data_IF_837763940463
#
_entry.id   IF_837763940463
#
_cell.length_a   1.000
_cell.length_b   1.000
_cell.length_c   1.000
_cell.angle_alpha   90.00
_cell.angle_beta   90.00
_cell.angle_gamma   90.00
#
_symmetry.space_group_name_H-M   'P 1'
#
loop_
_entity.id
_entity.type
_entity.pdbx_description
1 polymer ?
#
# COMPACT_ATOMS: atom_id res chain seq x y z
N UNK A 1 13.27 10.55 8.43
CA UNK A 1 12.71 9.47 7.64
C UNK A 1 11.88 9.81 6.84
N UNK A 2 12.74 10.11 5.46
CA UNK A 2 11.95 11.25 4.38
C UNK A 2 11.39 10.21 3.40
N UNK A 3 10.46 9.70 2.95
CA UNK A 3 10.09 8.93 1.73
C UNK A 3 11.62 9.14 0.26
N UNK A 4 11.73 10.36 -0.24
CA UNK A 4 12.50 10.27 -1.16
C UNK A 4 13.61 10.82 -0.89
N UNK A 5 14.07 10.66 0.46
CA UNK A 5 15.56 11.44 0.96
C UNK A 5 15.80 13.04 1.43
N UNK A 6 14.51 13.66 1.19
CA UNK A 6 14.60 15.05 1.17
C UNK A 6 15.84 15.68 0.38
N UNK A 7 16.63 17.06 1.06
CA UNK A 7 17.33 17.48 0.45
C UNK A 7 18.92 16.32 0.28
N UNK A 8 18.89 15.55 1.52
CA UNK A 8 20.40 14.27 0.71
C UNK A 8 20.10 13.55 -0.56
N UNK A 9 19.12 13.48 -0.93
CA UNK A 9 19.47 12.67 -2.41
C UNK A 9 19.67 13.80 -3.49
N UNK A 10 19.31 14.90 -3.86
CA UNK A 10 20.15 15.97 -4.87
C UNK A 10 21.21 16.22 -4.15
N UNK A 11 21.76 16.16 -2.95
CA UNK A 11 23.17 16.58 -1.76
C UNK A 11 23.80 15.55 -2.33
N UNK A 12 23.72 14.25 -2.47
CA UNK A 12 24.28 12.72 -3.00
C UNK A 12 24.65 12.81 -4.09
N UNK A 13 23.63 13.31 -4.99
CA UNK A 13 24.11 13.37 -6.50
C UNK A 13 25.23 13.93 -6.75
N UNK A 14 25.10 15.53 -6.04
CA UNK A 14 25.95 16.73 -5.96
C UNK A 14 27.81 15.94 -5.91
N UNK A 15 27.51 15.21 -4.92
CA UNK A 15 28.53 14.57 -4.45
C UNK A 15 29.14 13.02 -5.33
N UNK A 16 28.18 12.97 -6.51
CA UNK A 16 28.85 12.06 -7.10
C UNK A 16 28.45 10.65 -7.44
N UNK A 17 27.33 10.40 -6.09
CA UNK A 17 26.71 8.98 -5.97
C UNK A 17 25.19 8.83 -6.87
N UNK A 18 25.01 7.60 -7.08
CA UNK A 18 23.76 7.39 -7.37
C UNK A 18 22.76 7.04 -6.45
N UNK A 19 21.98 7.87 -5.67
CA UNK A 19 21.20 7.17 -5.16
C UNK A 19 19.80 6.63 -5.53
N UNK A 20 19.53 5.51 -4.78
CA UNK A 20 17.86 5.13 -4.41
C UNK A 20 17.38 5.53 -3.53
N UNK A 21 16.32 5.70 -3.95
CA UNK A 21 15.17 6.66 -3.13
C UNK A 21 13.57 5.70 -3.35
N UNK A 22 12.50 6.36 -2.60
CA UNK A 22 11.26 5.77 -3.25
C UNK A 22 10.77 5.54 -4.55
N UNK A 23 10.95 6.61 -4.81
CA UNK A 23 10.76 6.93 -6.58
C UNK A 23 11.56 5.92 -7.57
N UNK A 24 12.81 5.59 -7.22
CA UNK A 24 13.46 4.53 -7.57
C UNK A 24 12.99 3.20 -7.84
N UNK A 25 11.80 2.96 -6.78
CA UNK A 25 11.18 1.64 -6.63
C UNK A 25 9.86 1.51 -7.82
N UNK A 26 9.80 3.04 -8.45
CA UNK A 26 8.59 3.16 -9.45
C UNK A 26 8.89 3.70 -10.96
N UNK A 27 10.31 4.19 -11.11
CA UNK A 27 10.48 4.92 -12.53
C UNK A 27 11.37 3.83 -13.02
N UNK A 28 11.83 4.14 -14.25
CA UNK A 28 12.80 4.22 -15.07
C UNK A 28 12.72 2.11 -15.31
N UNK A 29 11.02 1.94 -15.14
CA UNK A 29 10.79 0.31 -15.31
C UNK A 29 10.88 -0.90 -14.12
N UNK A 30 10.93 0.26 -12.78
CA UNK A 30 10.97 -0.69 -11.77
C UNK A 30 9.70 -0.93 -11.07
N UNK A 31 8.89 -0.60 -11.62
CA UNK A 31 7.90 -1.00 -10.83
C UNK A 31 6.83 -2.19 -10.68
N UNK A 32 7.30 -2.84 -11.51
CA UNK A 32 6.74 -4.54 -12.00
C UNK A 32 7.84 -5.05 -11.01
N UNK A 33 8.88 -4.91 -10.91
CA UNK A 33 10.16 -5.60 -10.13
C UNK A 33 10.73 -5.58 -8.42
N UNK A 34 10.99 -4.06 -8.46
CA UNK A 34 11.09 -3.33 -7.15
C UNK A 34 10.29 -3.64 -5.96
N UNK A 35 9.02 -2.93 -5.71
CA UNK A 35 7.99 -3.30 -4.94
C UNK A 35 7.71 -4.58 -4.22
N UNK A 36 8.25 -5.66 -5.18
CA UNK A 36 8.14 -7.44 -5.21
C UNK A 36 9.17 -7.35 -4.76
N UNK A 37 10.20 -7.25 -4.73
CA UNK A 37 11.90 -7.53 -3.72
C UNK A 37 11.89 -6.62 -2.49
N UNK A 38 11.08 -5.63 -2.53
CA UNK A 38 11.43 -4.86 -1.15
C UNK A 38 9.78 -5.97 -0.26
N UNK A 39 9.01 -6.36 -0.99
CA UNK A 39 7.68 -6.85 0.27
C UNK A 39 8.53 -8.69 0.62
N UNK A 40 9.42 -8.74 -0.31
CA UNK A 40 10.07 -10.42 -0.53
C UNK A 40 11.00 -10.00 1.03
N UNK A 41 11.48 -9.15 0.68
CA UNK A 41 12.61 -9.02 1.70
C UNK A 41 11.85 -8.26 3.32
N UNK A 42 11.13 -7.48 3.21
CA UNK A 42 10.51 -7.25 4.52
C UNK A 42 9.82 -8.67 5.39
N UNK A 43 8.99 -9.19 4.50
CA UNK A 43 8.63 -10.66 5.28
C UNK A 43 9.87 -11.56 5.31
N UNK A 44 10.73 -11.11 5.51
CA UNK A 44 11.98 -12.25 5.47
C UNK A 44 12.02 -13.49 4.58
N UNK A 45 11.38 -13.74 3.48
CA UNK A 45 10.93 -14.58 2.84
C UNK A 45 12.43 -14.68 1.50
N UNK A 46 13.12 -13.60 1.55
CA UNK A 46 14.16 -13.48 0.57
C UNK A 46 15.41 -13.09 1.50
N UNK A 47 16.86 -13.40 0.76
CA UNK A 47 17.60 -12.97 1.13
C UNK A 47 17.82 -10.93 0.11
N UNK A 48 18.89 -10.33 0.80
CA UNK A 48 18.77 -9.08 0.24
C UNK A 48 19.36 -9.30 -1.62
N UNK A 49 19.14 -9.16 -2.48
CA UNK A 49 19.24 -9.15 -4.00
C UNK A 49 20.22 -7.95 -4.11
N UNK A 50 21.32 -7.97 -4.31
CA UNK A 50 22.75 -7.37 -4.62
C UNK A 50 22.64 -7.13 -6.09
N UNK A 51 22.35 -8.15 -6.90
CA UNK A 51 21.91 -7.64 -8.10
C UNK A 51 21.13 -6.33 -8.59
N UNK A 52 19.35 -6.74 -8.13
CA UNK A 52 18.50 -5.33 -8.77
C UNK A 52 19.01 -4.60 -7.86
N UNK A 53 19.92 -4.33 -7.38
CA UNK A 53 20.47 -2.61 -6.45
C UNK A 53 21.90 -2.68 -7.38
N UNK A 54 22.49 -3.37 -7.97
CA UNK A 54 24.21 -2.78 -8.48
C UNK A 54 23.90 -1.30 -8.93
N UNK A 55 23.18 -1.18 -9.99
CA UNK A 55 23.47 0.93 -9.94
C UNK A 55 23.31 1.55 -9.29
N UNK A 56 22.94 1.33 -7.73
CA UNK A 56 23.17 2.14 -6.81
C UNK A 56 24.26 1.79 -5.77
N UNK A 57 24.78 3.32 -5.22
CA UNK A 57 26.08 2.78 -4.29
C UNK A 57 25.37 3.94 -2.59
N UNK A 58 24.37 3.99 -3.56
CA UNK A 58 23.91 5.01 -1.89
C UNK A 58 22.12 4.50 -1.73
N UNK A 59 21.68 4.33 -0.69
CA UNK A 59 20.12 4.31 -0.47
C UNK A 59 20.36 5.46 0.69
N UNK A 60 18.60 5.96 0.04
CA UNK A 60 18.31 7.04 1.10
C UNK A 60 16.85 6.76 1.29
N UNK A 61 16.23 7.26 2.49
CA UNK A 61 14.88 6.72 2.57
C UNK A 61 14.19 5.51 3.12
N UNK A 62 13.14 5.54 3.13
CA UNK A 62 12.49 4.29 2.89
C UNK A 62 12.24 4.14 1.64
N UNK A 63 12.36 2.31 0.88
CA UNK A 63 12.59 1.23 1.92
C UNK A 63 13.46 0.69 2.36
N UNK A 64 14.56 1.55 2.22
CA UNK A 64 15.61 0.59 2.08
C UNK A 64 15.99 0.99 3.79
N UNK A 65 16.06 1.91 4.57
CA UNK A 65 16.15 2.53 5.75
C UNK A 65 15.36 1.82 6.57
N UNK A 66 14.28 1.30 5.91
CA UNK A 66 14.00 0.01 7.19
C UNK A 66 14.06 -1.40 7.67
N UNK A 67 15.35 -1.26 6.43
CA UNK A 67 16.09 -2.81 6.55
C UNK A 67 17.50 -2.37 6.64
N UNK A 68 18.02 -1.67 6.68
CA UNK A 68 19.22 -1.03 6.72
C UNK A 68 20.39 -2.46 7.24
N UNK A 69 19.68 -2.72 8.75
CA UNK A 69 20.69 -4.14 9.12
C UNK A 69 20.44 -5.25 8.72
N UNK A 70 19.86 -5.33 7.48
CA UNK A 70 19.97 -6.41 6.71
C UNK A 70 20.35 -5.67 5.53
N UNK A 71 20.78 -4.93 4.87
CA UNK A 71 21.85 -4.34 3.98
C UNK A 71 23.07 -4.14 4.70
N UNK A 72 23.39 -3.50 5.66
CA UNK A 72 24.68 -3.32 6.03
C UNK A 72 25.71 -5.17 6.26
N UNK A 73 24.86 -5.77 6.79
CA UNK A 73 25.03 -7.42 7.01
C UNK A 73 25.93 -7.81 5.55
N UNK A 74 25.58 -7.49 4.34
CA UNK A 74 25.51 -7.81 3.44
C UNK A 74 26.58 -6.52 2.42
N UNK A 75 27.08 -5.39 3.10
CA UNK A 75 27.79 -4.85 2.66
C UNK A 75 29.16 -4.30 2.96
N UNK A 76 30.04 -4.04 2.37
CA UNK A 76 31.23 -3.72 3.24
C UNK A 76 31.45 -3.30 4.61
N UNK A 77 32.64 -3.19 5.36
CA UNK A 77 32.88 -2.63 6.29
C UNK A 77 32.71 -0.99 5.98
N UNK A 78 33.59 -0.99 5.37
CA UNK A 78 33.70 0.79 4.94
C UNK A 78 32.30 1.37 4.86
N UNK A 79 31.20 0.62 4.79
CA UNK A 79 29.89 1.24 4.32
C UNK A 79 29.73 2.39 5.23
N UNK A 80 29.37 3.85 4.93
CA UNK A 80 29.19 4.90 5.77
C UNK A 80 27.30 4.94 6.01
N UNK A 81 27.02 5.16 6.97
CA UNK A 81 25.83 5.57 7.57
C UNK A 81 25.07 7.06 7.90
N UNK A 82 24.49 7.12 7.09
CA UNK A 82 23.97 8.98 7.50
C UNK A 82 22.27 8.75 8.72
N UNK A 83 22.65 8.85 9.90
CA UNK A 83 21.33 9.31 10.51
C UNK A 83 20.72 10.47 9.95
N UNK A 84 19.58 10.80 9.72
CA UNK A 84 18.99 12.39 9.63
C UNK A 84 17.97 11.95 11.15
N UNK A 85 18.40 12.88 11.98
CA UNK A 85 17.62 13.21 13.00
C UNK A 85 16.29 14.19 12.39
N UNK A 86 15.14 13.72 12.71
CA UNK A 86 14.14 14.95 12.96
C UNK A 86 13.83 15.40 14.84
N UNK A 87 13.98 16.69 14.20
CA UNK A 87 13.86 17.79 15.42
C UNK A 87 12.33 17.73 16.00
N UNK A 88 11.15 18.07 15.13
CA UNK A 88 9.68 17.84 15.48
C UNK A 88 8.83 16.00 15.10
N UNK A 89 9.29 15.49 15.81
CA UNK A 89 8.72 14.06 15.30
C UNK A 89 7.59 13.95 15.47
N UNK A 90 6.42 14.85 16.48
CA UNK A 90 5.33 14.80 16.22
C UNK A 90 4.65 15.40 15.31
N UNK A 91 5.12 16.40 15.09
CA UNK A 91 4.51 17.47 13.57
C UNK A 91 5.26 16.27 11.95
N UNK A 92 6.20 15.92 12.30
CA UNK A 92 6.26 14.41 11.29
C UNK A 92 5.89 13.53 10.87
N UNK A 93 5.20 12.99 12.61
CA UNK A 93 4.55 12.04 12.18
C UNK A 93 3.02 11.73 12.09
N UNK A 94 2.67 13.45 12.06
CA UNK A 94 1.28 13.92 11.88
C UNK A 94 1.01 13.88 10.24
N UNK A 95 1.95 14.52 10.03
CA UNK A 95 2.05 14.89 8.11
C UNK A 95 2.27 13.44 7.42
N UNK A 96 3.04 12.73 8.26
CA UNK A 96 3.24 11.25 7.09
C UNK A 96 1.58 10.70 7.10
N UNK A 97 0.79 10.73 8.23
CA UNK A 97 0.25 10.12 8.53
C UNK A 97 -1.07 10.27 7.57
N UNK A 98 -1.25 11.78 7.30
CA UNK A 98 -1.94 12.30 6.38
C UNK A 98 -1.64 12.15 5.09
N UNK A 99 -0.34 12.01 4.36
CA UNK A 99 -0.48 11.11 3.19
C UNK A 99 -0.25 9.87 3.05
N UNK A 100 -0.08 8.92 4.27
CA UNK A 100 -0.11 7.67 3.81
C UNK A 100 -1.49 7.13 3.78
N UNK A 101 -2.65 7.50 4.94
CA UNK A 101 -3.94 6.83 4.76
C UNK A 101 -4.71 6.95 3.55
N UNK A 102 -4.82 8.12 3.08
CA UNK A 102 -5.09 8.29 1.39
C UNK A 102 -4.55 7.03 0.34
N UNK A 103 -3.23 7.47 0.33
CA UNK A 103 -2.50 6.13 -0.38
C UNK A 103 -2.58 4.90 -0.50
N UNK A 104 -3.16 4.47 1.30
CA UNK A 104 -2.78 2.87 0.75
C UNK A 104 -3.95 2.62 0.86
N UNK A 105 -5.51 3.15 0.52
CA UNK A 105 -6.55 3.13 0.46
C UNK A 105 -6.73 3.34 -1.04
N UNK A 106 -6.71 3.88 -1.81
CA UNK A 106 -6.34 4.13 -3.35
C UNK A 106 -5.46 2.79 -3.55
N UNK A 107 -4.72 2.70 -3.11
CA UNK A 107 -3.89 1.30 -3.48
C UNK A 107 -4.49 -0.18 -3.21
N UNK A 108 -5.44 -0.09 -2.14
CA UNK A 108 -6.45 -1.29 -1.65
C UNK A 108 -7.06 -1.52 -2.73
N UNK A 109 -8.07 -0.77 -3.14
CA UNK A 109 -8.88 -0.46 -4.48
C UNK A 109 -8.11 -1.67 -5.82
N UNK A 110 -6.71 -1.26 -6.07
CA UNK A 110 -6.04 -1.83 -7.27
C UNK A 110 -5.69 -3.18 -6.53
N UNK A 111 -5.88 -3.91 -6.08
CA UNK A 111 -5.33 -5.26 -5.18
C UNK A 111 -5.17 -6.62 -6.08
N UNK A 112 -5.66 -6.06 -7.99
CA UNK A 112 -6.36 -7.53 -8.02
C UNK A 112 -4.88 -8.47 -8.89
N UNK A 113 -3.84 -7.71 -8.99
CA UNK A 113 -2.26 -8.38 -9.05
C UNK A 113 -1.61 -8.39 -7.88
N UNK A 114 -0.79 -9.54 -8.44
CA UNK A 114 0.66 -9.62 -7.45
C UNK A 114 1.51 -8.11 -7.16
N UNK A 115 1.75 -7.56 -8.26
CA UNK A 115 2.47 -6.35 -8.18
C UNK A 115 1.89 -5.46 -7.20
N UNK A 116 0.34 -5.21 -7.54
CA UNK A 116 -0.20 -3.70 -6.30
C UNK A 116 -0.43 -4.37 -4.94
N UNK A 117 -0.39 -5.98 -5.17
CA UNK A 117 -0.55 -6.54 -3.82
C UNK A 117 1.24 -6.30 -3.00
N UNK A 118 2.18 -6.63 -3.36
CA UNK A 118 3.90 -6.33 -2.87
C UNK A 118 3.86 -5.07 -3.07
N UNK A 119 3.61 -3.72 -3.49
CA UNK A 119 3.93 -2.47 -3.66
C UNK A 119 3.03 -1.59 -2.40
N UNK A 120 1.40 -2.55 -1.44
CA UNK A 120 0.86 -1.95 -0.73
C UNK A 120 1.50 -2.74 0.48
N UNK A 121 2.02 -3.82 0.42
CA UNK A 121 3.01 -4.46 1.18
C UNK A 121 4.00 -3.55 1.96
N UNK A 122 4.53 -3.37 0.44
CA UNK A 122 6.10 -2.39 1.22
C UNK A 122 5.37 -1.42 1.83
N UNK A 123 4.57 0.26 1.10
CA UNK A 123 4.53 0.78 1.93
C UNK A 123 3.54 0.97 2.83
N UNK A 124 3.12 -0.01 3.28
CA UNK A 124 2.78 -0.18 4.60
C UNK A 124 3.74 -0.69 6.03
N UNK A 125 4.97 -1.62 5.31
CA UNK A 125 6.49 -1.54 5.89
C UNK A 125 7.32 -0.57 5.89
N UNK A 126 6.99 0.56 4.86
CA UNK A 126 8.08 1.30 4.64
C UNK A 126 7.83 2.53 5.69
N UNK A 127 7.05 2.41 6.83
CA UNK A 127 6.78 3.17 7.85
C UNK A 127 6.92 2.73 9.08
N UNK A 128 7.68 3.44 9.99
CA UNK A 128 7.97 3.00 11.31
C UNK A 128 6.47 2.65 12.26
N UNK A 129 6.36 1.19 12.40
CA UNK A 129 4.81 1.51 12.99
C UNK A 129 4.74 1.49 13.81
N UNK A 130 3.80 2.53 14.28
CA UNK A 130 3.42 2.98 16.04
C UNK A 130 2.41 1.81 16.12
N UNK A 131 1.28 1.34 15.67
CA UNK A 131 0.42 0.20 16.05
C UNK A 131 1.34 -0.73 15.92
N UNK A 132 1.08 -1.69 17.20
CA UNK A 132 1.73 -3.01 17.66
C UNK A 132 0.25 -3.65 16.58
N UNK A 133 1.25 -4.35 15.69
CA UNK A 133 0.22 -5.30 15.03
C UNK A 133 0.94 -6.58 15.69
N UNK A 134 -0.32 -7.42 16.40
CA UNK A 134 0.66 -8.33 17.28
C UNK A 134 1.65 -9.04 16.82
N UNK A 135 1.69 -9.69 15.53
CA UNK A 135 2.97 -10.06 15.14
C UNK A 135 4.66 -9.52 14.85
N UNK A 136 4.40 -8.02 14.83
CA UNK A 136 5.28 -6.98 14.72
C UNK A 136 5.75 -6.63 16.46
N UNK A 137 5.29 -6.88 17.10
CA UNK A 137 6.00 -6.43 18.74
C UNK A 137 6.59 -7.69 19.10
N UNK A 138 5.66 -9.24 18.62
CA UNK A 138 6.77 -10.41 18.88
C UNK A 138 7.79 -10.72 18.16
N UNK A 139 8.12 -10.07 16.89
CA UNK A 139 8.92 -9.66 16.19
C UNK A 139 10.15 -9.11 16.57
N UNK A 140 9.97 -7.77 17.01
CA UNK A 140 10.93 -7.06 17.49
C UNK A 140 11.35 -7.10 18.92
N UNK A 141 10.76 -7.42 19.63
CA UNK A 141 11.09 -8.57 21.01
C UNK A 141 11.86 -9.58 20.93
N UNK A 142 11.58 -10.54 20.36
CA UNK A 142 12.64 -11.22 20.15
C UNK A 142 13.75 -11.03 19.40
N UNK A 143 14.22 -9.85 19.23
CA UNK A 143 15.61 -9.32 18.22
C UNK A 143 15.98 -9.05 19.80
N UNK A 144 15.26 -8.35 20.77
CA UNK A 144 15.93 -7.24 22.20
C UNK A 144 16.16 -9.08 22.74
N UNK A 145 15.51 -9.82 22.87
CA UNK A 145 15.90 -10.49 24.32
C UNK A 145 16.57 -11.92 23.55
N UNK A 146 17.48 -12.26 22.55
CA UNK A 146 17.82 -13.08 22.06
C UNK A 146 19.48 -12.27 22.45
N UNK A 147 19.63 -11.20 22.90
CA UNK A 147 20.86 -10.83 23.19
C UNK A 147 21.16 -10.03 24.36
N UNK A 148 19.91 -10.59 25.56
CA UNK A 148 20.14 -10.47 26.92
C UNK A 148 20.47 -12.42 27.53
N UNK A 149 21.65 -12.50 27.22
CA UNK A 149 21.83 -13.62 28.29
C UNK A 149 23.44 -12.74 28.95
N UNK A 150 23.44 -12.30 29.94
CA UNK A 150 24.54 -11.52 30.57
C UNK A 150 24.56 -10.05 30.81
N UNK A 151 23.28 -9.13 31.01
CA UNK A 151 23.05 -8.35 31.92
C UNK A 151 21.96 -7.98 32.82
N UNK A 152 21.83 -8.29 33.93
CA UNK A 152 20.61 -7.90 34.83
C UNK A 152 19.90 -6.89 34.63
N UNK A 153 18.86 -7.19 35.02
CA UNK A 153 17.67 -6.31 35.72
C UNK A 153 18.15 -5.18 35.75
N UNK A 154 16.56 -4.36 34.91
CA UNK A 154 16.76 -2.76 34.74
C UNK A 154 16.51 -1.91 35.96
N UNK A 155 16.13 -2.46 36.89
CA UNK A 155 16.25 -1.85 38.04
C UNK A 155 17.64 -1.66 38.68
N UNK A 156 19.05 -1.65 38.15
CA UNK A 156 20.13 -1.39 38.99
C UNK A 156 21.11 -0.25 38.62
N UNK A 157 20.33 0.56 37.10
CA UNK A 157 20.72 1.44 36.51
C UNK A 157 20.49 2.86 37.07
N UNK A 158 19.31 2.82 37.59
CA UNK A 158 18.70 4.20 38.44
C UNK A 158 19.32 4.34 39.45
N UNK A 159 20.03 3.07 40.50
CA UNK A 159 20.42 3.15 41.55
C UNK A 159 22.03 3.52 41.81
N UNK A 160 22.51 3.28 40.21
CA UNK A 160 24.15 3.37 40.45
C UNK A 160 23.95 5.14 40.01
N UNK A 161 23.23 6.01 38.94
CA UNK A 161 23.28 6.65 38.51
C UNK A 161 23.18 8.00 39.97
N UNK A 162 21.83 7.75 40.90
CA UNK A 162 21.76 8.58 42.02
C UNK A 162 22.86 7.81 42.95
N UNK A 163 23.40 6.98 43.36
CA UNK A 163 24.70 6.84 44.01
C UNK A 163 25.62 7.61 43.95
N UNK A 164 26.28 7.79 42.59
CA UNK A 164 27.37 8.61 42.01
C UNK A 164 27.32 10.16 42.62
N UNK A 165 26.29 10.79 42.65
CA UNK A 165 26.06 12.38 42.84
C UNK A 165 25.90 12.76 44.36
N UNK A 166 26.47 12.17 45.47
CA UNK A 166 26.49 11.79 47.14
C UNK A 166 27.79 11.67 47.17
N UNK A 167 29.08 12.17 46.86
CA UNK A 167 30.64 12.10 47.40
C UNK A 167 31.12 12.85 46.64
N UNK A 168 31.31 13.92 47.36
CA UNK A 168 32.63 14.90 47.52
C UNK A 168 32.34 16.51 46.45
N UNK A 169 32.56 17.06 46.87
CA UNK A 169 33.91 17.69 47.87
C UNK A 169 33.81 19.30 47.94
N UNK A 170 33.55 19.97 49.14
CA UNK A 170 33.79 21.43 49.43
C UNK A 170 34.25 22.14 48.72
N UNK A 171 33.94 23.43 48.95
CA UNK A 171 34.54 25.36 49.06
C UNK A 171 35.66 25.84 48.26
N UNK A 172 35.12 26.52 47.57
CA UNK A 172 35.71 27.88 47.53
C UNK A 172 34.93 29.07 46.77
N UNK A 173 35.13 30.33 47.37
CA UNK A 173 33.97 31.07 47.23
C UNK A 173 35.10 32.21 46.41
N UNK A 174 34.48 32.71 46.00
CA UNK A 174 34.59 34.07 45.16
C UNK A 174 33.53 34.68 43.73
N UNK A 175 32.89 36.03 44.46
CA UNK A 175 31.96 36.98 43.67
C UNK A 175 32.48 37.80 42.58
N UNK A 176 32.36 37.78 41.39
CA UNK A 176 32.20 39.12 40.51
C UNK A 176 31.41 39.29 39.17
N UNK A 177 30.50 39.71 38.91
CA UNK A 177 30.08 40.96 37.85
C UNK A 177 29.99 40.09 36.22
N UNK A 178 28.55 40.41 35.61
CA UNK A 178 28.12 40.51 34.22
C UNK A 178 29.55 40.12 33.40
N UNK A 179 29.20 39.70 32.39
CA UNK A 179 28.29 40.15 31.16
C UNK A 179 27.72 39.11 29.70
N UNK A 180 27.12 39.33 28.92
CA UNK A 180 26.92 39.51 27.65
C UNK A 180 27.17 37.41 26.75
N UNK A 181 26.48 36.71 26.87
CA UNK A 181 26.28 36.11 25.75
C UNK A 181 24.82 35.14 25.57
N UNK A 182 24.01 35.92 24.89
CA UNK A 182 22.95 35.17 24.52
C UNK A 182 23.15 34.09 23.58
N UNK A 183 23.44 32.94 24.24
CA UNK A 183 22.92 31.84 23.07
C UNK A 183 21.52 30.93 23.41
N UNK A 184 20.72 31.55 22.89
CA UNK A 184 19.56 30.73 23.02
C UNK A 184 19.78 28.86 22.65
N UNK A 185 20.81 28.17 23.12
CA UNK A 185 20.43 26.75 23.00
C UNK A 185 19.20 26.66 23.54
N UNK A 186 18.20 26.22 23.09
CA UNK A 186 17.31 25.97 23.54
C UNK A 186 17.02 24.13 23.97
N UNK A 187 17.55 24.22 25.11
CA UNK A 187 17.08 22.90 25.68
C UNK A 187 15.51 22.38 24.78
N UNK A 188 15.38 21.82 24.67
CA UNK A 188 14.10 21.26 23.78
C UNK A 188 13.75 20.06 24.93
N UNK A 189 12.93 20.05 25.90
CA UNK A 189 12.37 19.64 27.27
C UNK A 189 11.60 18.52 26.49
N UNK A 190 12.18 17.29 27.01
CA UNK A 190 11.13 15.71 27.17
C UNK A 190 9.99 16.12 27.40
N UNK A 191 8.80 17.27 26.00
CA UNK A 191 7.70 16.85 25.80
C UNK A 191 7.23 15.18 25.62
N UNK A 192 6.99 14.78 26.44
CA UNK A 192 5.81 13.02 26.26
C UNK A 192 5.30 12.82 24.62
N UNK A 193 6.04 12.31 23.80
CA UNK A 193 5.62 12.12 22.59
C UNK A 193 4.19 11.19 22.43
N UNK A 194 2.85 11.80 21.83
CA UNK A 194 1.79 11.39 21.84
C UNK A 194 1.45 10.16 20.94
N UNK A 195 2.10 10.57 19.44
CA UNK A 195 1.95 9.99 18.11
C UNK A 195 2.59 8.90 18.36
N UNK A 196 2.05 7.43 18.08
CA UNK A 196 2.66 6.00 17.91
C UNK A 196 3.69 6.18 17.37
N UNK A 197 3.61 7.03 15.88
CA UNK A 197 4.81 7.08 15.06
C UNK A 197 5.98 7.73 15.22
N UNK A 198 5.65 9.12 16.35
CA UNK A 198 6.87 9.54 16.37
C UNK A 198 7.58 8.72 17.70
N UNK A 199 7.26 8.02 18.26
CA UNK A 199 7.62 7.43 19.43
C UNK A 199 8.31 6.34 18.84
N UNK A 200 7.51 5.24 17.68
CA UNK A 200 8.54 4.52 16.99
C UNK A 200 9.39 5.04 16.35
N UNK A 201 9.43 6.45 15.44
CA UNK A 201 10.87 7.04 14.96
C UNK A 201 12.06 7.19 16.03
N UNK A 202 11.67 7.56 17.19
CA UNK A 202 12.60 7.77 18.11
C UNK A 202 13.02 6.47 18.84
N UNK A 203 12.64 5.35 18.94
CA UNK A 203 12.92 3.76 19.19
C UNK A 203 14.17 3.56 18.22
N UNK A 204 13.33 3.92 16.97
CA UNK A 204 14.44 3.28 15.16
C UNK A 204 15.99 4.33 15.35
N UNK A 205 15.78 5.32 15.91
CA UNK A 205 16.36 6.61 15.72
C UNK A 205 17.81 5.75 16.89
N UNK A 206 17.14 5.80 17.86
CA UNK A 206 17.89 5.30 19.07
C UNK A 206 18.76 3.72 18.86
N UNK A 207 17.84 3.28 17.89
CA UNK A 207 18.13 1.50 17.48
C UNK A 207 19.74 1.86 16.72
N UNK A 208 19.81 2.64 15.57
CA UNK A 208 20.86 2.77 14.97
C UNK A 208 21.95 3.48 15.34
N UNK A 209 21.94 4.26 16.36
CA UNK A 209 22.51 5.02 17.17
C UNK A 209 23.41 4.26 18.20
N UNK A 210 22.64 3.14 18.54
CA UNK A 210 23.27 1.78 19.59
C UNK A 210 23.86 0.55 18.24
N UNK A 211 23.47 0.30 17.31
CA UNK A 211 23.92 -0.79 16.60
C UNK A 211 24.98 -0.37 15.22
N UNK A 212 25.07 0.91 14.80
CA UNK A 212 25.69 1.48 13.94
C UNK A 212 27.11 1.76 15.02
N UNK A 213 28.45 1.19 14.59
CA UNK A 213 29.76 2.07 15.15
C UNK A 213 30.05 3.59 15.23
N UNK A 214 29.89 4.37 16.19
CA UNK A 214 30.18 5.64 15.60
C UNK A 214 31.50 6.14 14.76
N UNK A 215 32.78 5.18 14.20
CA UNK A 215 33.08 5.71 13.20
C UNK A 215 32.66 5.52 12.22
N UNK A 216 31.29 5.08 11.71
CA UNK A 216 30.66 4.53 10.60
C UNK A 216 29.39 5.52 10.29
N UNK A 217 28.80 6.28 11.56
CA UNK A 217 27.87 6.97 12.14
C UNK A 217 27.70 8.51 11.98
N UNK A 218 27.19 8.85 10.91
CA UNK A 218 27.26 10.69 10.98
C UNK A 218 25.71 10.59 11.46
N UNK A 219 25.65 11.34 12.99
CA UNK A 219 24.05 11.92 13.32
C UNK A 219 24.32 13.30 12.22
N UNK A 220 23.39 13.46 11.45
CA UNK A 220 23.33 14.84 10.95
C UNK A 220 22.02 15.46 10.97
N UNK A 221 21.68 16.60 11.45
CA UNK A 221 20.16 17.70 11.68
C UNK A 221 20.22 18.51 10.34
N UNK A 222 18.96 18.67 9.70
CA UNK A 222 18.22 19.66 8.77
C UNK A 222 18.75 21.01 9.13
N UNK A 223 19.87 21.30 8.29
CA UNK A 223 19.96 22.86 8.07
C UNK A 223 21.33 22.53 8.50
N UNK A 224 22.43 21.43 8.39
CA UNK A 224 23.76 21.53 8.89
C UNK A 224 24.41 21.58 7.32
N UNK A 225 24.18 21.85 6.05
CA UNK A 225 24.60 22.20 5.65
C UNK A 225 25.60 20.61 4.65
N UNK A 226 26.61 21.49 4.06
CA UNK A 226 27.62 20.65 2.96
C UNK A 226 28.58 19.85 4.17
N UNK A 227 28.86 21.20 5.08
CA UNK A 227 30.34 20.52 6.17
C UNK A 227 30.63 19.06 6.78
N UNK A 228 29.55 19.10 7.63
CA UNK A 228 29.69 17.64 8.60
C UNK A 228 29.34 16.79 6.90
N UNK A 229 28.61 16.92 6.26
CA UNK A 229 28.17 15.44 5.32
C UNK A 229 29.44 15.46 4.51
N UNK A 230 30.09 16.30 3.84
CA UNK A 230 30.90 16.35 3.36
C UNK A 230 33.09 15.59 3.57
N UNK A 231 32.74 16.13 4.76
CA UNK A 231 34.00 15.62 6.03
C UNK A 231 33.75 14.57 6.47
N UNK A 232 32.71 14.10 6.86
CA UNK A 232 32.08 12.22 6.56
C UNK A 232 32.46 11.65 5.43
N UNK A 233 32.06 11.86 4.59
CA UNK A 233 31.98 11.60 3.43
C UNK A 233 33.80 11.26 2.62
N UNK A 234 34.27 12.19 3.22
CA UNK A 234 35.96 12.81 2.75
C UNK A 234 35.49 13.17 1.51
N UNK A 235 34.94 13.95 0.59
CA UNK A 235 34.60 14.51 -0.19
C UNK A 235 35.04 16.06 -0.12
N UNK A 236 35.39 17.22 -1.04
CA UNK A 236 35.14 18.45 -1.39
C UNK A 236 34.09 18.83 -0.94
N UNK A 237 33.80 20.08 -0.46
CA UNK A 237 32.38 21.03 -0.12
C UNK A 237 31.95 21.40 -1.75
N UNK A 238 31.25 21.64 -2.38
CA UNK A 238 30.55 22.15 -3.33
C UNK A 238 30.44 23.71 -3.01
N UNK A 239 30.56 24.13 -4.85
CA UNK A 239 30.26 25.92 -4.52
C UNK A 239 28.63 25.89 -4.45
N UNK A 240 28.40 24.92 -5.12
CA UNK A 240 26.62 25.10 -4.82
C UNK A 240 26.28 25.51 -3.48
N UNK A 241 24.76 26.19 -3.28
CA UNK A 241 24.10 26.06 -2.18
C UNK A 241 23.84 24.65 -1.74
N UNK A 242 23.78 24.17 -0.61
CA UNK A 242 23.07 23.20 0.16
C UNK A 242 21.37 22.77 -0.63
N UNK A 243 21.14 21.81 -1.08
CA UNK A 243 19.81 21.95 -1.58
C UNK A 243 18.73 22.02 -0.50
N UNK A 244 17.40 22.75 -0.95
CA UNK A 244 16.47 23.46 0.11
C UNK A 244 15.60 22.15 0.82
N UNK A 245 15.60 22.57 1.75
CA UNK A 245 14.80 21.06 3.18
C UNK A 245 13.57 20.87 2.03
N UNK A 246 13.32 19.03 1.59
CA UNK A 246 12.32 18.71 1.23
C UNK A 246 11.76 17.79 2.14
N UNK A 247 10.27 17.68 2.38
CA UNK A 247 9.92 16.59 3.05
C UNK A 247 9.81 15.23 2.54
N UNK A 248 9.62 15.09 1.41
CA UNK A 248 9.69 14.05 0.36
C UNK A 248 8.33 13.45 0.68
N UNK A 249 7.48 14.14 1.14
CA UNK A 249 6.27 13.32 1.44
C UNK A 249 5.21 13.84 0.26
N UNK A 250 5.46 14.82 -0.72
CA UNK A 250 4.45 15.35 -2.01
C UNK A 250 4.57 13.73 -3.16
N UNK A 251 6.09 13.08 -2.98
CA UNK A 251 5.72 12.15 -3.71
C UNK A 251 4.96 10.63 -2.94
N UNK A 252 4.44 10.88 -2.08
CA UNK A 252 3.49 9.74 -1.77
C UNK A 252 1.98 10.04 -2.50
N UNK A 253 2.14 11.85 -2.15
CA UNK A 253 1.02 12.60 -3.34
C UNK A 253 0.72 12.12 -4.65
N UNK A 254 1.72 12.46 -5.26
CA UNK A 254 1.92 12.23 -6.79
C UNK A 254 1.71 10.73 -6.82
N UNK A 255 1.88 9.68 -5.99
CA UNK A 255 1.97 8.58 -6.21
C UNK A 255 0.29 7.76 -6.12
N UNK A 256 -0.11 8.59 -5.59
CA UNK A 256 -1.64 8.59 -4.98
C UNK A 256 -2.62 9.35 -6.44
N UNK A 257 -2.65 9.70 -7.18
CA UNK A 257 -2.57 10.80 -7.81
C UNK A 257 -2.42 9.83 -9.34
N UNK A 258 -1.14 9.37 -9.17
CA UNK A 258 -1.23 8.87 -10.24
C UNK A 258 -1.75 7.84 -10.61
N UNK A 259 -2.17 6.87 -8.97
CA UNK A 259 -2.91 6.00 -9.28
C UNK A 259 -4.16 6.11 -9.47
N UNK A 260 -5.29 7.01 -9.06
CA UNK A 260 -5.85 7.63 -9.10
C UNK A 260 -6.76 7.56 -10.67
N UNK A 261 -5.46 8.61 -11.30
CA UNK A 261 -6.15 9.25 -12.52
C UNK A 261 -6.14 7.88 -13.40
N UNK A 262 -4.91 6.49 -13.27
CA UNK A 262 -4.76 5.37 -13.71
C UNK A 262 -6.02 4.30 -13.79
N UNK A 263 -6.37 4.49 -12.82
CA UNK A 263 -8.13 3.80 -12.69
C UNK A 263 -8.72 4.34 -12.70
N UNK A 264 -8.88 6.07 -12.87
CA UNK A 264 -10.05 6.74 -13.71
C UNK A 264 -10.22 6.58 -15.27
N UNK A 265 -8.97 6.28 -15.73
CA UNK A 265 -8.83 6.06 -17.13
C UNK A 265 -9.24 5.01 -17.55
N UNK A 266 -9.06 3.86 -16.61
CA UNK A 266 -9.29 2.40 -16.69
C UNK A 266 -10.35 2.32 -17.27
N UNK A 267 -11.46 2.90 -16.26
CA UNK A 267 -12.71 3.01 -16.04
C UNK A 267 -13.65 3.61 -17.11
N UNK A 268 -13.29 4.66 -17.60
CA UNK A 268 -13.54 5.24 -18.83
C UNK A 268 -13.13 4.25 -20.19
N UNK A 269 -12.08 3.92 -20.60
CA UNK A 269 -11.96 2.70 -21.12
C UNK A 269 -12.92 1.50 -21.31
N UNK A 270 -13.61 0.91 -20.06
CA UNK A 270 -14.24 -0.31 -20.05
C UNK A 270 -15.50 0.34 -20.10
N UNK A 271 -15.88 1.51 -20.10
CA UNK A 271 -17.45 2.33 -20.44
C UNK A 271 -17.50 2.57 -22.21
N UNK A 272 -16.68 2.87 -22.56
CA UNK A 272 -16.15 3.30 -23.75
C UNK A 272 -16.57 1.49 -24.69
N UNK A 273 -15.55 0.31 -24.23
CA UNK A 273 -15.51 -0.87 -24.37
C UNK A 273 -17.18 -1.06 -24.35
N UNK A 274 -17.30 -1.07 -23.63
CA UNK A 274 -19.11 -1.45 -23.08
C UNK A 274 -20.10 -0.91 -24.05
N UNK A 275 -19.92 0.68 -24.17
CA UNK A 275 -20.83 1.22 -24.97
C UNK A 275 -20.45 1.04 -26.89
N UNK A 276 -19.53 0.40 -26.93
CA UNK A 276 -19.03 -0.26 -28.54
C UNK A 276 -19.34 -1.61 -28.95
N UNK A 277 -19.47 -2.40 -27.67
CA UNK A 277 -20.11 -3.39 -27.80
C UNK A 277 -21.85 -3.76 -27.77
N UNK A 278 -22.13 -2.44 -26.77
CA UNK A 278 -23.91 -2.49 -26.95
C UNK A 278 -24.42 -2.04 -28.44
N UNK A 279 -23.52 -1.07 -28.61
CA UNK A 279 -23.93 -0.21 -29.85
C UNK A 279 -23.64 -1.98 -31.31
N UNK A 280 -22.25 -2.80 -31.44
CA UNK A 280 -22.55 -3.35 -32.33
C UNK A 280 -23.79 -4.92 -32.35
N UNK A 281 -24.03 -5.19 -30.54
CA UNK A 281 -24.90 -5.86 -30.78
C UNK A 281 -26.67 -5.91 -30.22
N UNK A 282 -26.46 -4.44 -30.70
CA UNK A 282 -28.24 -3.68 -30.88
C UNK A 282 -28.76 -4.18 -32.01
N UNK A 283 -28.22 -4.21 -33.58
CA UNK A 283 -29.03 -4.50 -34.45
C UNK A 283 -29.59 -5.93 -34.67
N UNK A 284 -28.55 -7.04 -33.20
CA UNK A 284 -28.94 -8.80 -33.23
C UNK A 284 -30.15 -8.82 -32.29
N UNK A 285 -30.46 -8.08 -31.21
CA UNK A 285 -31.24 -8.01 -30.36
C UNK A 285 -33.05 -8.28 -30.97
N UNK A 286 -33.23 -7.89 -31.97
CA UNK A 286 -34.44 -8.57 -32.83
C UNK A 286 -34.53 -9.94 -33.28
N UNK A 287 -33.05 -10.44 -33.63
CA UNK A 287 -32.77 -11.47 -33.67
C UNK A 287 -33.17 -12.82 -33.39
N UNK A 288 -32.45 -12.20 -31.91
CA UNK A 288 -31.88 -13.24 -30.68
C UNK A 288 -33.33 -13.05 -29.67
N UNK A 289 -34.53 -11.82 -29.79
CA UNK A 289 -35.44 -12.47 -28.97
C UNK A 289 -36.43 -13.41 -29.98
N UNK A 290 -36.44 -13.23 -31.19
CA UNK A 290 -36.88 -14.50 -31.83
C UNK A 290 -37.02 -15.99 -31.83
N UNK A 291 -35.27 -15.71 -31.54
CA UNK A 291 -34.74 -17.32 -30.89
C UNK A 291 -34.77 -17.41 -29.89
N UNK A 292 -34.65 -16.94 -28.67
CA UNK A 292 -34.83 -17.06 -27.60
C UNK A 292 -36.35 -17.40 -27.48
N UNK A 293 -37.64 -16.45 -27.96
CA UNK A 293 -39.27 -17.08 -27.75
C UNK A 293 -39.54 -18.39 -28.45
N UNK A 294 -38.62 -18.81 -29.65
CA UNK A 294 -38.64 -20.00 -29.94
C UNK A 294 -38.20 -21.17 -29.14
N UNK A 295 -37.23 -21.07 -28.71
CA UNK A 295 -36.62 -21.94 -27.46
C UNK A 295 -36.95 -22.16 -26.33
N UNK A 296 -37.75 -21.00 -25.93
CA UNK A 296 -38.58 -21.17 -24.48
C UNK A 296 -39.75 -22.17 -24.86
N UNK A 297 -40.13 -22.09 -25.92
CA UNK A 297 -41.58 -22.35 -26.55
C UNK A 297 -41.21 -24.04 -26.51
N UNK A 298 -39.80 -24.39 -27.42
CA UNK A 298 -39.13 -25.75 -27.22
C UNK A 298 -39.22 -26.10 -26.05
N UNK A 299 -38.68 -25.19 -25.05
CA UNK A 299 -38.93 -25.92 -23.40
C UNK A 299 -39.95 -26.17 -23.46
N UNK A 300 -40.89 -25.45 -23.37
CA UNK A 300 -42.32 -25.57 -22.89
C UNK A 300 -43.22 -26.38 -23.07
N UNK A 301 -42.84 -26.95 -24.25
CA UNK A 301 -43.54 -27.68 -25.21
C UNK A 301 -42.86 -29.31 -24.81
N UNK A 302 -41.36 -29.58 -24.26
CA UNK A 302 -40.43 -30.64 -24.44
C UNK A 302 -40.93 -30.94 -22.50
N UNK A 303 -40.64 -30.14 -21.90
CA UNK A 303 -40.99 -29.71 -20.14
C UNK A 303 -42.55 -29.67 -19.48
N UNK A 304 -43.26 -28.83 -20.65
CA UNK A 304 -44.94 -28.57 -20.21
C UNK A 304 -45.10 -29.95 -19.84
N UNK A 305 -45.56 -30.17 -18.46
CA UNK A 305 -47.06 -30.84 -18.78
C UNK A 305 -47.95 -31.07 -19.60
N UNK A 306 -48.89 -31.74 -20.19
CA UNK A 306 -49.17 -31.70 -21.45
C UNK A 306 -50.58 -30.37 -21.10
N UNK A 307 -51.37 -29.68 -21.83
CA UNK A 307 -51.93 -28.84 -22.19
C UNK A 307 -53.11 -30.03 -22.64
N UNK A 308 -53.07 -31.26 -22.08
CA UNK A 308 -54.54 -31.92 -22.30
C UNK A 308 -55.52 -31.86 -22.14
N UNK A 309 -55.90 -30.24 -20.78
CA UNK A 309 -56.93 -29.99 -20.62
C UNK A 309 -57.56 -28.66 -21.42
N UNK A 310 -57.07 -28.35 -22.03
CA UNK A 310 -57.23 -27.41 -23.27
C UNK A 310 -58.13 -28.09 -24.51
N UNK A 311 -57.61 -28.74 -25.12
CA UNK A 311 -58.45 -30.02 -26.30
C UNK A 311 -59.07 -30.63 -25.55
N UNK A 312 -59.35 -31.31 -24.36
CA UNK A 312 -60.49 -32.31 -23.99
C UNK A 312 -61.95 -31.36 -23.73
N UNK A 313 -61.66 -29.86 -23.29
CA UNK A 313 -62.61 -29.37 -23.21
C UNK A 313 -63.38 -28.81 -24.33
N UNK A 314 -62.67 -28.67 -24.88
CA UNK A 314 -62.84 -28.66 -26.61
C UNK A 314 -64.03 -28.99 -27.29
N UNK A 315 -63.35 -30.17 -26.93
CA UNK A 315 -64.13 -31.79 -27.70
C UNK A 315 -65.04 -32.76 -26.91
N UNK A 316 -65.22 -31.68 -25.45
CA UNK A 316 -66.58 -32.13 -24.41
C UNK A 316 -67.55 -31.08 -24.64
N UNK A 317 -67.55 -30.25 -25.20
CA UNK A 317 -68.21 -28.98 -25.39
C UNK A 317 -69.19 -29.26 -26.90
N UNK A 318 -68.23 -29.60 -27.98
CA UNK A 318 -68.42 -30.12 -29.08
C UNK A 318 -68.97 -31.49 -29.51
N UNK A 319 -69.36 -32.31 -28.29
CA UNK A 319 -70.78 -33.15 -28.10
C UNK A 319 -71.99 -32.52 -27.77
N UNK A 320 -72.87 -32.50 -29.08
CA UNK A 320 -73.94 -32.08 -29.43
C UNK A 320 -74.31 -32.33 -30.43
N UNK A 321 -74.30 -33.54 -30.77
CA UNK A 321 -74.98 -34.06 -32.26
C UNK A 321 -74.39 -35.53 -32.88
N UNK A 322 -75.07 -36.28 -33.00
CA UNK A 322 -74.57 -37.55 -33.01
C UNK A 322 -74.31 -37.78 -34.70
N UNK A 323 -73.53 -38.38 -34.99
CA UNK A 323 -72.64 -38.12 -36.52
C UNK A 323 -73.73 -38.60 -37.57
N UNK A 324 -74.50 -39.53 -37.02
CA UNK A 324 -76.13 -39.10 -38.16
C UNK A 324 -77.18 -38.68 -38.08
N UNK A 325 -77.44 -37.39 -36.79
CA UNK A 325 -78.06 -36.54 -36.87
C UNK A 325 -77.29 -35.55 -37.55
N UNK A 326 -76.40 -35.61 -38.15
CA UNK A 326 -75.49 -34.15 -38.78
C UNK A 326 -75.75 -34.68 -39.94
N UNK A 327 -75.66 -35.82 -40.57
CA UNK A 327 -75.97 -36.27 -41.74
C UNK A 327 -77.42 -35.99 -42.22
N UNK A 328 -78.13 -36.50 -41.47
CA UNK A 328 -79.92 -36.42 -41.51
C UNK A 328 -80.18 -34.88 -42.31
N UNK A 329 -79.19 -34.24 -41.30
CA UNK A 329 -79.77 -32.55 -41.36
C UNK A 329 -79.22 -31.98 -42.56
N UNK A 330 -78.35 -32.52 -43.05
CA UNK A 330 -77.45 -32.16 -44.07
C UNK A 330 -77.96 -32.87 -45.63
N UNK A 331 -78.91 -33.35 -45.36
CA UNK A 331 -79.28 -34.40 -46.76
C UNK A 331 -81.08 -33.67 -46.83
N UNK A 332 -81.52 -33.54 -45.71
CA UNK A 332 -83.09 -32.83 -45.66
C UNK A 332 -82.69 -31.35 -46.57
N UNK A 333 -81.64 -30.41 -46.08
CA UNK A 333 -81.22 -29.53 -46.75
C UNK A 333 -81.22 -29.31 -47.89
N UNK A 334 -80.77 -30.52 -48.63
CA UNK A 334 -80.45 -30.83 -49.83
C UNK A 334 -81.69 -31.33 -50.73
N UNK A 335 -82.77 -31.65 -50.31
CA UNK A 335 -83.82 -31.82 -50.32
C UNK A 335 -84.07 -33.40 -50.63
N UNK A 336 -83.33 -34.25 -49.72
CA UNK A 336 -83.44 -35.69 -49.72
C UNK A 336 -84.73 -35.62 -48.91
N UNK A 337 -85.80 -36.78 -48.92
CA UNK A 337 -86.45 -37.52 -47.88
C UNK A 337 -85.82 -38.76 -47.65
N UNK A 338 -85.99 -38.77 -45.96
CA UNK A 338 -85.49 -39.83 -45.29
C UNK A 338 -86.85 -40.74 -45.31
N UNK A 339 -87.11 -42.21 -45.82
CA UNK A 339 -87.53 -43.10 -45.30
C UNK A 339 -87.33 -43.96 -44.46
N UNK A 340 -87.71 -43.96 -43.35
CA UNK A 340 -87.27 -45.54 -42.13
C UNK A 340 -88.39 -46.21 -42.43
N UNK A 341 -88.04 -47.23 -42.78
CA UNK A 341 -88.57 -48.78 -42.88
C UNK A 341 -88.58 -49.39 -41.20
N UNK A 342 -89.97 -49.19 -41.21
CA UNK A 342 -89.74 -49.65 -39.55
C UNK A 342 -90.09 -51.80 -40.37
N UNK A 343 -89.19 -52.01 -39.66
CA UNK A 343 -89.10 -54.10 -39.59
C UNK A 343 -90.09 -54.28 -38.40
#
# INVERSE_FOLDING_TARGET
MLPDGGALTPALRELGYTPYSLQSSFQKGNASTHPVAWSLLFDRKTAYDKNLFTKFDAFVGPPAAMVYNVILRDCPEYTKVVLVEEVDKEKWANEYDAYMGPLLRATKRTQRNKVSQAFTNMLKQMVVSGVPTSESTAKMERYSYNKKSNLSSSTDLHKAFATAEKGGRASARGEVAKEGAEVEAKEQSDGELKNPRAIALERFEESVKMLVPPSRLLVYRYGEGWEPLCQFLEKAVPDEPFPPYDDGLHVLGNLQERIERAQFLMRVCMVLVSCLVISKLWPYKDTAQYLLADFVQDVRVAFGKDDDAVYTQKRMNEKKLSSGEQFDDTWEKKGGKVTVIKS
#
